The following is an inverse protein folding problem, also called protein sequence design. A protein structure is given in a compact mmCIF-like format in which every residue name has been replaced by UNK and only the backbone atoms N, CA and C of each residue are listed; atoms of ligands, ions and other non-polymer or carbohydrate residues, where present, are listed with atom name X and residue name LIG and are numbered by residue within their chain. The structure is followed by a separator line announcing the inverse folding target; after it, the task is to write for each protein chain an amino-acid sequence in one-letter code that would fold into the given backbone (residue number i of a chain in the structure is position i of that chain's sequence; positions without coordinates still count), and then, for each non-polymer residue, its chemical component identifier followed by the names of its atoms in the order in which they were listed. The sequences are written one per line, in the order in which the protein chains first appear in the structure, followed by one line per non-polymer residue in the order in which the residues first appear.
data_IF_072787777779
#
_entry.id   IF_072787777779
#
_cell.length_a   1.000
_cell.length_b   1.000
_cell.length_c   1.000
_cell.angle_alpha   90.00
_cell.angle_beta   90.00
_cell.angle_gamma   90.00
#
_symmetry.space_group_name_H-M   'P 1'
#
loop_
_entity.id
_entity.type
_entity.pdbx_description
1 polymer ?
#
# COMPACT_ATOMS: atom_id res chain seq x y z
N UNK A 1 31.47 11.69 -16.42
CA UNK A 1 31.62 10.69 -15.30
C UNK A 1 30.91 10.52 -13.88
N UNK A 2 30.44 12.01 -13.71
CA UNK A 2 30.05 11.79 -12.57
C UNK A 2 28.58 11.53 -12.19
N UNK A 3 27.74 11.28 -12.94
CA UNK A 3 26.22 11.25 -13.42
C UNK A 3 26.02 9.99 -12.91
N UNK A 4 27.04 8.50 -13.07
CA UNK A 4 26.97 7.10 -12.96
C UNK A 4 27.03 6.73 -11.46
N UNK A 5 27.53 7.39 -11.33
CA UNK A 5 28.13 7.58 -9.36
C UNK A 5 26.65 7.83 -8.61
N UNK A 6 26.45 9.06 -8.71
CA UNK A 6 25.25 9.37 -8.02
C UNK A 6 24.07 8.39 -8.64
N UNK A 7 23.48 8.01 -9.63
CA UNK A 7 22.71 6.88 -10.34
C UNK A 7 22.81 6.08 -8.99
N UNK A 8 24.40 4.94 -9.20
CA UNK A 8 24.52 4.04 -8.95
C UNK A 8 24.35 4.28 -6.96
N UNK A 9 24.55 5.37 -6.33
CA UNK A 9 24.32 5.36 -5.03
C UNK A 9 22.46 5.45 -4.50
N UNK A 10 21.73 6.03 -5.43
CA UNK A 10 20.49 6.17 -5.19
C UNK A 10 19.77 4.92 -5.68
N UNK A 11 20.24 4.39 -6.36
CA UNK A 11 19.87 2.84 -6.27
C UNK A 11 20.03 1.34 -5.43
N UNK A 12 21.38 1.91 -4.82
CA UNK A 12 21.40 1.49 -3.69
C UNK A 12 20.94 1.40 -2.42
N UNK A 13 20.63 2.46 -1.83
CA UNK A 13 19.72 3.30 -1.16
C UNK A 13 18.27 2.82 -1.47
N UNK A 14 17.69 2.59 -2.54
CA UNK A 14 16.40 1.56 -3.07
C UNK A 14 16.37 0.51 -2.49
N UNK A 15 17.75 -0.43 -3.06
CA UNK A 15 17.75 -1.71 -3.14
C UNK A 15 17.91 -1.94 -1.80
N UNK A 16 18.73 -1.84 -1.19
CA UNK A 16 19.01 -2.40 -0.10
C UNK A 16 17.94 -2.62 0.92
N UNK A 17 17.73 -1.47 1.48
CA UNK A 17 15.87 -1.75 2.34
C UNK A 17 15.25 -2.38 1.53
N UNK A 18 14.87 -2.21 0.51
CA UNK A 18 13.56 -3.16 -0.62
C UNK A 18 13.99 -4.53 -0.13
N UNK A 19 14.99 -5.10 -0.09
CA UNK A 19 15.73 -6.36 -0.30
C UNK A 19 15.73 -6.82 0.86
N UNK A 20 16.35 -5.95 2.13
CA UNK A 20 16.55 -6.56 3.34
C UNK A 20 14.54 -6.79 3.87
N UNK A 21 13.67 -5.96 3.55
CA UNK A 21 12.47 -6.07 3.93
C UNK A 21 11.90 -7.14 3.32
N UNK A 22 12.33 -7.38 1.77
CA UNK A 22 11.66 -8.39 0.93
C UNK A 22 12.38 -10.19 1.91
N UNK A 23 13.46 -9.87 2.17
CA UNK A 23 14.20 -11.25 3.22
C UNK A 23 13.43 -11.52 4.12
N UNK A 24 13.62 -10.70 5.23
CA UNK A 24 11.77 -10.95 5.77
C UNK A 24 10.61 -10.95 5.86
N UNK A 25 10.08 -10.87 4.60
CA UNK A 25 8.74 -11.51 4.60
C UNK A 25 8.88 -12.92 3.69
N UNK A 26 10.54 -13.56 3.29
CA UNK A 26 10.83 -14.87 2.64
C UNK A 26 10.68 -15.37 4.38
N UNK A 27 11.49 -14.93 5.34
CA UNK A 27 12.03 -15.86 6.11
C UNK A 27 10.54 -15.93 7.15
N UNK A 28 9.67 -15.07 7.00
CA UNK A 28 8.51 -15.11 8.25
C UNK A 28 7.35 -16.13 6.89
N UNK A 29 7.46 -16.60 5.74
CA UNK A 29 7.14 -17.58 4.71
C UNK A 29 5.61 -16.72 4.67
N UNK A 30 5.40 -15.18 4.50
CA UNK A 30 4.06 -14.78 3.75
C UNK A 30 3.96 -14.65 1.88
N UNK A 31 3.22 -14.78 1.89
CA UNK A 31 2.64 -14.94 0.61
C UNK A 31 3.19 -13.73 -0.40
N UNK A 32 3.71 -14.17 -1.80
CA UNK A 32 2.88 -15.30 -2.50
C UNK A 32 3.47 -16.32 -2.35
N UNK A 33 3.92 -17.14 -1.39
CA UNK A 33 5.00 -18.34 -1.53
C UNK A 33 4.69 -19.27 -0.45
N UNK A 34 3.92 -18.60 0.64
CA UNK A 34 3.50 -19.33 1.67
C UNK A 34 1.35 -19.10 1.92
N UNK A 35 1.31 -20.23 3.21
CA UNK A 35 -0.37 -20.01 2.78
C UNK A 35 -0.45 -18.33 4.30
N UNK A 36 0.73 -18.42 4.78
CA UNK A 36 0.46 -17.08 6.13
C UNK A 36 0.77 -15.50 5.06
N UNK A 37 -0.85 -15.19 5.83
CA UNK A 37 -0.94 -13.90 5.32
C UNK A 37 -0.79 -12.96 6.01
N UNK A 38 -0.25 -11.55 5.88
CA UNK A 38 0.03 -10.18 6.62
C UNK A 38 -1.59 -9.56 6.87
N UNK A 39 -2.28 -10.06 6.46
CA UNK A 39 -3.92 -9.43 6.56
C UNK A 39 -4.51 -10.16 7.83
N UNK A 40 -4.60 -9.34 8.56
CA UNK A 40 -4.94 -9.71 9.90
C UNK A 40 -5.50 -8.56 10.68
N UNK A 41 -6.38 -8.92 11.30
CA UNK A 41 -6.88 -7.92 12.36
C UNK A 41 -7.70 -6.88 11.69
N UNK A 42 -6.97 -5.32 12.03
CA UNK A 42 -7.50 -4.33 11.31
C UNK A 42 -7.20 -4.04 9.87
N UNK A 43 -6.23 -5.10 9.44
CA UNK A 43 -5.67 -5.07 8.14
C UNK A 43 -7.53 -5.16 6.78
N UNK A 44 -7.80 -6.87 7.64
CA UNK A 44 -8.91 -7.09 6.78
C UNK A 44 -10.46 -6.44 7.47
N UNK A 45 -10.49 -6.15 8.27
CA UNK A 45 -11.58 -5.53 8.72
C UNK A 45 -12.18 -3.89 8.55
N UNK A 46 -11.17 -2.79 8.67
CA UNK A 46 -11.11 -1.63 7.95
C UNK A 46 -10.24 -1.11 6.78
N UNK A 47 -8.59 -1.74 6.41
CA UNK A 47 -8.04 -0.89 5.42
C UNK A 47 -8.50 -1.88 4.02
N UNK A 48 -8.96 -3.07 4.20
CA UNK A 48 -8.87 -4.04 2.78
C UNK A 48 -10.22 -3.30 2.03
N UNK A 49 -11.23 -2.89 2.92
CA UNK A 49 -12.72 -3.05 2.02
C UNK A 49 -12.62 -1.21 2.21
N UNK A 50 -11.50 -0.19 2.94
CA UNK A 50 -11.41 0.95 2.47
C UNK A 50 -10.88 1.19 1.21
N UNK A 51 -10.10 0.18 0.95
CA UNK A 51 -8.73 0.14 -0.42
C UNK A 51 -10.08 -0.26 -1.50
N UNK A 52 -10.76 -1.21 -1.49
CA UNK A 52 -11.75 -1.42 -2.69
C UNK A 52 -13.22 -0.37 -2.22
N UNK A 53 -13.53 0.41 -1.74
CA UNK A 53 -13.84 1.47 -1.60
C UNK A 53 -13.41 2.51 -2.47
N UNK A 54 -11.99 2.82 -2.56
CA UNK A 54 -11.53 3.94 -3.02
C UNK A 54 -11.59 3.42 -4.18
N UNK A 55 -11.30 2.77 -4.76
CA UNK A 55 -11.08 1.99 -6.35
C UNK A 55 -12.08 1.79 -6.91
N UNK A 56 -13.48 1.34 -6.35
CA UNK A 56 -14.78 1.81 -6.63
C UNK A 56 -15.39 3.26 -7.29
N UNK A 57 -14.79 4.03 -5.81
CA UNK A 57 -15.23 5.50 -6.21
C UNK A 57 -14.40 6.13 -7.11
N UNK A 58 -13.27 5.60 -7.42
CA UNK A 58 -12.16 6.37 -8.28
C UNK A 58 -12.97 5.69 -10.47
N UNK A 59 -13.09 4.85 -10.19
CA UNK A 59 -13.86 4.08 -11.28
C UNK A 59 -14.87 4.51 -11.71
N UNK A 60 -15.62 4.49 -10.69
CA UNK A 60 -17.28 4.32 -11.24
C UNK A 60 -17.36 6.19 -11.11
N UNK A 61 -16.50 7.22 -11.04
CA UNK A 61 -17.04 8.84 -10.85
C UNK A 61 -17.62 9.12 -9.67
N UNK A 62 -18.02 8.29 -9.06
CA UNK A 62 -19.02 8.84 -7.86
C UNK A 62 -18.72 9.25 -6.69
N UNK A 63 -17.62 10.64 -6.71
CA UNK A 63 -16.70 11.09 -5.38
C UNK A 63 -17.58 11.34 -4.33
N UNK A 64 -18.91 11.08 -4.27
CA UNK A 64 -19.44 11.32 -2.65
C UNK A 64 -19.38 10.38 -1.61
N UNK A 65 -18.65 9.27 -1.89
CA UNK A 65 -17.94 8.65 -0.98
C UNK A 65 -16.60 8.69 -0.04
N UNK A 66 -15.96 10.03 -0.86
CA UNK A 66 -15.23 10.20 0.19
C UNK A 66 -15.43 11.78 1.34
N UNK A 67 -16.49 11.75 1.39
CA UNK A 67 -17.39 12.64 2.72
C UNK A 67 -18.52 11.96 3.16
N UNK A 68 -19.35 10.57 2.70
CA UNK A 68 -20.03 10.05 3.19
C UNK A 68 -20.44 8.60 2.89
N UNK A 69 -20.30 7.55 3.66
CA UNK A 69 -20.71 6.19 3.07
C UNK A 69 -21.52 5.63 4.12
N UNK A 70 -22.41 4.90 2.99
CA UNK A 70 -23.34 4.15 4.31
C UNK A 70 -22.93 2.33 4.09
N UNK A 71 -21.93 1.70 3.57
CA UNK A 71 -20.72 0.68 3.09
C UNK A 71 -20.64 0.25 4.66
N UNK A 72 -19.94 1.00 5.84
CA UNK A 72 -20.02 0.47 6.86
C UNK A 72 -20.96 0.35 8.06
N UNK A 73 -21.70 1.29 8.23
CA UNK A 73 -22.84 1.13 9.00
C UNK A 73 -24.25 1.60 8.75
N UNK A 74 -25.08 2.12 9.47
CA UNK A 74 -25.96 3.21 9.36
C UNK A 74 -25.49 4.89 8.42
N UNK A 75 -24.17 5.13 7.74
CA UNK A 75 -23.82 6.33 7.37
C UNK A 75 -22.53 6.76 8.39
N UNK A 76 -22.23 7.35 7.27
CA UNK A 76 -20.92 8.12 8.62
C UNK A 76 -20.12 8.92 7.48
N UNK A 77 -19.44 10.10 8.29
CA UNK A 77 -18.38 10.84 7.33
C UNK A 77 -16.95 10.10 7.39
N UNK A 78 -16.76 10.06 6.20
CA UNK A 78 -15.44 9.17 5.51
C UNK A 78 -13.94 10.05 5.94
N UNK A 79 -14.13 11.77 5.55
CA UNK A 79 -13.12 12.44 5.53
C UNK A 79 -12.10 12.10 7.19
N UNK A 80 -12.42 11.57 8.20
CA UNK A 80 -11.66 11.43 9.01
C UNK A 80 -10.81 9.93 9.00
N UNK A 81 -12.21 9.37 8.42
CA UNK A 81 -11.28 7.85 8.32
C UNK A 81 -10.57 7.43 7.12
N UNK A 82 -10.65 8.55 6.32
CA UNK A 82 -9.46 8.30 5.10
C UNK A 82 -8.40 8.94 5.93
N UNK A 83 -8.18 10.37 6.30
CA UNK A 83 -7.52 10.69 7.29
C UNK A 83 -6.40 9.91 7.86
N UNK A 84 -6.99 9.44 9.33
CA UNK A 84 -6.78 8.57 10.06
C UNK A 84 -5.99 6.77 9.62
N UNK A 85 -6.89 6.45 8.18
CA UNK A 85 -6.28 5.26 7.84
C UNK A 85 -4.90 5.71 7.02
N UNK A 86 -4.81 6.68 6.72
CA UNK A 86 -3.56 7.46 6.10
C UNK A 86 -3.17 6.84 4.78
N UNK A 87 -4.11 7.64 3.92
CA UNK A 87 -3.99 7.65 2.19
C UNK A 87 -2.19 8.13 1.86
N UNK A 88 -1.54 7.45 1.80
CA UNK A 88 -0.46 6.75 1.23
C UNK A 88 -0.25 7.43 -0.34
N UNK A 89 0.94 8.12 -0.58
CA UNK A 89 1.17 7.98 -2.06
C UNK A 89 1.24 6.42 -2.77
N UNK A 90 1.33 5.69 -2.13
CA UNK A 90 1.33 4.19 -2.59
C UNK A 90 0.10 3.48 -2.46
N UNK A 91 -1.01 4.10 -1.29
CA UNK A 91 -2.11 3.99 -1.51
C UNK A 91 -2.90 4.10 -3.26
N UNK A 92 -2.51 4.91 -3.81
CA UNK A 92 -2.88 5.09 -5.10
C UNK A 92 -2.93 3.58 -5.89
N UNK A 93 -1.67 3.14 -5.69
CA UNK A 93 -1.82 1.83 -5.90
C UNK A 93 -3.08 0.59 -6.08
N UNK A 94 -3.58 1.12 -5.69
CA UNK A 94 -4.91 0.22 -5.15
C UNK A 94 -6.01 0.79 -5.96
N UNK A 95 -6.15 2.20 -6.55
CA UNK A 95 -6.74 2.52 -7.06
C UNK A 95 -6.58 1.92 -8.56
N UNK A 96 -5.29 1.88 -9.26
CA UNK A 96 -4.57 1.78 -10.75
C UNK A 96 -4.89 0.49 -10.72
N UNK A 97 -4.77 -0.62 -9.79
CA UNK A 97 -4.86 -2.20 -10.69
C UNK A 97 -6.07 -2.67 -9.84
N UNK A 98 -6.20 -4.14 -10.37
CA UNK A 98 -7.45 -4.76 -9.95
C UNK A 98 -7.75 -5.00 -8.86
N UNK A 99 -8.89 -5.33 -8.54
CA UNK A 99 -9.07 -5.84 -6.59
C UNK A 99 -8.47 -7.43 -6.98
N UNK A 100 -8.40 -7.60 -7.83
CA UNK A 100 -8.05 -9.06 -7.53
C UNK A 100 -6.43 -8.99 -7.26
N UNK A 101 -5.47 -7.96 -7.30
CA UNK A 101 -4.62 -7.94 -7.15
C UNK A 101 -4.49 -7.65 -6.21
N UNK A 102 -4.92 -6.66 -4.74
CA UNK A 102 -4.63 -6.58 -3.98
C UNK A 102 -4.28 -6.87 -2.68
N UNK A 103 -4.50 -8.53 -2.45
CA UNK A 103 -3.29 -9.44 -1.95
C UNK A 103 -2.29 -9.30 -2.06
N UNK A 104 -2.04 -9.38 -3.17
CA UNK A 104 -0.10 -8.45 -4.16
C UNK A 104 0.50 -7.40 -3.23
N UNK A 105 -0.88 -6.51 -3.51
CA UNK A 105 -0.13 -5.04 -3.58
C UNK A 105 0.06 -4.66 -2.11
N UNK A 106 -0.63 -5.32 -0.90
CA UNK A 106 -0.04 -5.23 0.48
C UNK A 106 0.99 -5.76 0.70
N UNK A 107 1.32 -6.71 0.02
CA UNK A 107 2.95 -6.83 -0.28
C UNK A 107 4.21 -6.10 -0.49
N UNK A 108 3.63 -5.59 -2.26
CA UNK A 108 4.50 -4.53 -2.76
C UNK A 108 4.21 -2.93 -2.13
N UNK A 109 3.89 -2.63 -1.73
CA UNK A 109 4.03 -1.28 -1.25
C UNK A 109 4.28 -1.33 0.31
N UNK A 110 4.93 -1.98 1.32
CA UNK A 110 5.52 -2.33 2.20
C UNK A 110 7.21 -2.17 1.60
N UNK A 111 7.51 -3.50 0.53
CA UNK A 111 8.59 -3.21 0.13
C UNK A 111 8.87 -1.78 -0.95
N UNK A 112 8.10 -1.13 -1.77
CA UNK A 112 8.39 0.20 -2.20
C UNK A 112 8.34 1.49 -1.02
N UNK A 113 7.73 0.73 0.17
CA UNK A 113 7.94 2.09 0.90
C UNK A 113 9.30 2.34 1.69
N UNK A 114 9.58 0.79 1.67
CA UNK A 114 11.11 0.60 2.97
C UNK A 114 12.69 1.04 1.47
N UNK A 115 12.07 1.10 0.30
CA UNK A 115 12.93 1.20 -0.62
C UNK A 115 12.78 2.97 -0.69
N UNK A 116 11.91 3.64 -0.75
CA UNK A 116 11.80 4.88 -0.82
C UNK A 116 12.26 5.76 0.60
N UNK A 117 12.02 5.22 1.69
CA UNK A 117 12.31 5.91 2.75
C UNK A 117 14.35 5.22 2.87
N UNK A 118 14.82 4.41 2.13
CA UNK A 118 16.39 4.73 2.16
C UNK A 118 16.94 5.84 1.09
N UNK A 119 15.88 5.87 -0.03
CA UNK A 119 16.31 7.18 -0.62
C UNK A 119 16.26 7.87 -0.15
N UNK A 120 15.58 8.56 0.92
CA UNK A 120 14.85 9.67 1.44
C UNK A 120 15.99 9.92 2.41
N UNK A 121 16.59 8.91 3.18
CA UNK A 121 17.20 9.39 4.54
C UNK A 121 18.82 8.51 4.60
N UNK A 122 19.05 8.36 3.21
CA UNK A 122 20.74 8.10 2.93
C UNK A 122 21.27 8.90 2.08
#
# INVERSE_FOLDING_TARGET
MTISKMKLKYSSLFFVPFVVMLGVFLSLGLTPFSQNSIHSGDFLSQYFPLYIGLHKLFWSGDFSGLFWSFEKSLGGAMPSVWGFNSLSPFTFLYVIFPISSFQVLSYVIPLLRAGVMGVVFG
#
